data_IF_018198530657
#
_entry.id   IF_018198530657
#
_cell.length_a   1.000
_cell.length_b   1.000
_cell.length_c   1.000
_cell.angle_alpha   90.00
_cell.angle_beta   90.00
_cell.angle_gamma   90.00
#
_symmetry.space_group_name_H-M   'P 1'
#
loop_
_entity.id
_entity.type
_entity.pdbx_description
1 polymer ?
#
# COMPACT_ATOMS: atom_id res chain seq x y z
N UNK A 1 -2.24 -6.65 -22.82
CA UNK A 1 -1.41 -7.26 -21.92
C UNK A 1 -1.62 -7.66 -20.96
N UNK A 2 -1.76 -8.15 -19.79
CA UNK A 2 -2.16 -8.62 -17.93
C UNK A 2 -1.33 -7.35 -17.66
N UNK A 3 -1.68 -6.38 -16.58
CA UNK A 3 -1.19 -5.50 -15.72
C UNK A 3 0.08 -6.28 -15.31
N UNK A 4 1.58 -6.19 -15.16
CA UNK A 4 2.44 -6.38 -14.26
C UNK A 4 2.80 -5.99 -13.05
N UNK A 5 2.80 -6.13 -11.68
CA UNK A 5 3.50 -5.88 -11.00
C UNK A 5 4.63 -4.43 -10.07
N UNK A 6 5.22 -4.62 -11.64
CA UNK A 6 6.20 -4.28 -11.58
C UNK A 6 6.80 -2.58 -11.49
N UNK A 7 5.70 -1.76 -11.91
CA UNK A 7 5.69 -0.32 -11.78
C UNK A 7 5.01 -0.04 -10.49
N UNK A 8 4.56 -0.69 -10.01
CA UNK A 8 3.50 -0.77 -8.62
C UNK A 8 4.67 -1.10 -7.31
N UNK A 9 5.38 -2.13 -7.51
CA UNK A 9 6.46 -2.31 -6.75
C UNK A 9 7.55 -1.74 -6.78
N UNK A 10 7.90 -1.04 -7.87
CA UNK A 10 9.36 -0.09 -8.06
C UNK A 10 9.00 1.06 -7.79
N UNK A 11 7.43 1.47 -7.83
CA UNK A 11 6.79 2.92 -6.76
C UNK A 11 7.09 2.73 -5.31
N UNK A 12 6.72 1.38 -4.90
CA UNK A 12 6.42 1.43 -3.36
C UNK A 12 7.69 1.06 -2.64
N UNK A 13 8.70 0.68 -3.33
CA UNK A 13 10.58 0.67 -3.33
C UNK A 13 10.67 1.65 -3.00
N UNK A 14 10.76 2.64 -3.96
CA UNK A 14 11.28 3.93 -4.22
C UNK A 14 10.71 4.73 -3.00
N UNK A 15 9.58 4.68 -2.97
CA UNK A 15 9.26 5.42 -1.49
C UNK A 15 9.55 5.26 -0.20
N UNK A 16 9.85 3.85 -0.20
CA UNK A 16 10.26 3.17 1.80
C UNK A 16 11.75 3.49 0.84
N UNK A 17 12.76 3.60 -0.03
CA UNK A 17 13.82 3.78 0.23
C UNK A 17 14.56 5.36 0.57
N UNK A 18 13.79 6.14 -0.06
CA UNK A 18 13.18 7.95 -0.02
C UNK A 18 13.84 7.78 1.32
N UNK A 19 12.71 6.86 2.49
CA UNK A 19 13.10 7.61 3.87
C UNK A 19 14.76 6.91 4.27
N UNK A 20 14.83 5.75 4.27
CA UNK A 20 16.30 5.36 4.47
C UNK A 20 16.91 6.07 3.92
N UNK A 21 17.43 6.95 2.67
CA UNK A 21 18.40 7.76 2.36
C UNK A 21 18.36 9.24 3.18
N UNK A 22 16.69 9.67 3.54
CA UNK A 22 17.00 10.95 3.55
C UNK A 22 17.00 10.89 5.10
N UNK A 23 17.24 9.97 6.50
CA UNK A 23 17.20 10.15 7.43
C UNK A 23 18.42 9.48 8.00
N UNK A 24 19.28 8.86 6.96
CA UNK A 24 20.93 8.39 7.60
C UNK A 24 21.50 7.64 6.77
N UNK A 25 20.70 6.71 5.76
CA UNK A 25 21.53 5.50 4.95
C UNK A 25 22.09 6.34 3.65
N UNK A 26 23.53 6.56 4.06
CA UNK A 26 23.75 7.56 2.62
C UNK A 26 24.46 6.81 1.49
N UNK A 27 24.81 5.34 2.02
CA UNK A 27 25.46 4.52 0.73
C UNK A 27 24.68 3.86 -0.50
N UNK A 28 24.81 4.48 -1.43
CA UNK A 28 23.73 4.02 -2.37
C UNK A 28 23.74 2.90 -2.78
N UNK A 29 25.33 2.08 -2.77
CA UNK A 29 25.14 0.36 -2.92
C UNK A 29 24.33 -0.05 -2.04
N UNK A 30 23.91 0.36 -0.50
CA UNK A 30 23.22 -0.26 0.38
C UNK A 30 21.72 -0.51 -0.08
N UNK A 31 21.18 0.97 -0.43
CA UNK A 31 20.23 1.80 -1.13
C UNK A 31 20.07 0.35 -1.97
N UNK A 32 20.57 0.59 -2.79
CA UNK A 32 20.44 -0.70 -4.69
C UNK A 32 20.63 -1.87 -3.92
N UNK A 33 21.16 -1.92 -2.99
CA UNK A 33 20.80 -3.76 -2.54
C UNK A 33 19.74 -3.78 -1.77
N UNK A 34 19.20 -2.97 -0.92
CA UNK A 34 17.94 -3.21 -0.21
C UNK A 34 17.06 -3.13 -1.17
N UNK A 35 16.79 -2.07 -2.31
CA UNK A 35 15.70 -1.80 -3.14
C UNK A 35 15.48 -2.90 -4.19
N UNK A 36 16.83 -3.25 -4.48
CA UNK A 36 16.64 -4.72 -5.45
C UNK A 36 16.40 -6.27 -4.53
N UNK A 37 16.57 -6.53 -2.90
CA UNK A 37 16.03 -7.15 -2.15
C UNK A 37 14.68 -7.48 -2.47
N UNK A 38 14.07 -5.79 -1.91
CA UNK A 38 12.81 -6.01 -1.40
C UNK A 38 11.74 -6.14 -2.64
N UNK A 39 12.14 -5.82 -3.76
CA UNK A 39 11.62 -6.04 -4.93
C UNK A 39 11.77 -7.62 -5.21
N UNK A 40 12.73 -8.29 -5.08
CA UNK A 40 12.46 -9.35 -5.44
C UNK A 40 11.14 -10.31 -4.60
N UNK A 41 11.53 -9.75 -3.32
CA UNK A 41 10.65 -10.24 -1.80
C UNK A 41 9.29 -9.91 -2.40
N UNK A 42 8.83 -8.77 -2.60
CA UNK A 42 7.18 -8.28 -2.55
C UNK A 42 7.23 -8.73 -3.77
N UNK A 43 7.44 -9.43 -5.25
CA UNK A 43 7.21 -10.05 -6.62
C UNK A 43 7.20 -11.34 -6.17
N UNK A 44 7.47 -12.33 -5.63
CA UNK A 44 7.46 -13.53 -5.13
C UNK A 44 6.26 -13.34 -3.93
N UNK A 45 6.27 -12.78 -3.15
CA UNK A 45 5.14 -12.71 -2.14
C UNK A 45 3.83 -12.43 -3.12
N UNK A 46 3.65 -11.60 -4.04
CA UNK A 46 2.23 -10.89 -4.81
C UNK A 46 2.06 -11.75 -5.50
N UNK A 47 2.82 -12.79 -5.81
CA UNK A 47 2.94 -13.62 -7.34
C UNK A 47 1.39 -14.44 -7.53
N UNK A 48 0.95 -15.35 -5.94
CA UNK A 48 -0.84 -15.62 -6.09
C UNK A 48 -1.57 -14.79 -5.87
N UNK A 49 -1.69 -13.91 -5.68
CA UNK A 49 -2.19 -12.79 -4.96
C UNK A 49 -2.06 -11.27 -5.61
N UNK A 50 -2.19 -11.61 -6.69
CA UNK A 50 -1.78 -10.56 -8.21
C UNK A 50 -3.36 -10.77 -8.82
N UNK A 51 -4.62 -9.44 -8.73
CA UNK A 51 -5.75 -9.48 -9.73
C UNK A 51 -5.93 -8.59 -10.60
N UNK A 52 -5.59 -7.96 -11.76
CA UNK A 52 -5.32 -7.17 -12.05
C UNK A 52 -6.99 -6.18 -12.73
N UNK A 53 -7.95 -7.57 -12.65
CA UNK A 53 -9.28 -7.70 -13.03
C UNK A 53 -10.21 -7.37 -11.53
N UNK A 54 -9.45 -7.43 -10.28
CA UNK A 54 -10.24 -6.82 -9.22
C UNK A 54 -8.83 -6.94 -8.13
N UNK A 55 -8.70 -5.19 -8.57
CA UNK A 55 -7.17 -4.44 -7.99
C UNK A 55 -7.63 -4.98 -5.85
N UNK A 56 -8.52 -4.44 -5.96
CA UNK A 56 -9.12 -4.72 -4.26
C UNK A 56 -8.57 -5.92 -3.88
N UNK A 57 -9.06 -7.28 -4.25
CA UNK A 57 -8.69 -8.81 -4.01
C UNK A 57 -7.22 -8.66 -4.08
N UNK A 58 -6.80 -8.96 -2.23
CA UNK A 58 -5.63 -9.20 -1.67
C UNK A 58 -4.64 -8.07 -1.41
N UNK A 59 -5.50 -6.80 -1.25
CA UNK A 59 -5.15 -5.52 -1.17
C UNK A 59 -4.27 -5.85 0.13
N UNK A 60 -5.53 -6.55 1.20
CA UNK A 60 -4.91 -6.26 2.70
C UNK A 60 -3.32 -7.26 2.63
N UNK A 61 -3.90 -8.35 2.15
CA UNK A 61 -2.30 -9.61 1.68
C UNK A 61 -0.97 -8.59 1.44
N UNK A 62 -1.07 -8.02 0.37
CA UNK A 62 0.13 -7.35 -0.19
C UNK A 62 0.22 -6.30 0.50
N UNK A 63 -0.67 -5.39 1.59
CA UNK A 63 -0.27 -4.14 2.27
C UNK A 63 0.67 -4.21 3.28
N UNK A 64 1.99 -3.01 3.14
CA UNK A 64 2.97 -3.20 3.81
C UNK A 64 2.80 -2.16 5.08
N UNK A 65 2.85 -2.62 5.93
CA UNK A 65 2.48 -2.09 7.55
C UNK A 65 3.71 -1.84 8.31
N UNK A 66 4.36 -0.71 9.04
CA UNK A 66 5.04 -0.34 10.11
C UNK A 66 3.74 0.29 11.17
N UNK A 67 4.45 -0.22 12.14
CA UNK A 67 3.62 0.55 13.39
C UNK A 67 4.74 0.17 14.27
N UNK A 68 4.30 0.07 15.65
CA UNK A 68 5.18 -1.31 17.03
C UNK A 68 5.70 -1.87 16.47
N UNK A 69 5.61 -3.41 14.89
CA UNK A 69 5.99 -4.44 14.35
C UNK A 69 6.50 -3.29 13.06
N UNK A 70 8.25 -3.80 13.01
CA UNK A 70 8.17 -4.24 11.22
C UNK A 70 7.75 -4.84 10.15
N UNK A 71 7.79 -4.39 9.08
CA UNK A 71 6.90 -5.11 7.94
C UNK A 71 8.04 -6.39 8.12
N UNK A 72 7.75 -7.74 7.59
CA UNK A 72 8.40 -8.67 7.75
C UNK A 72 9.53 -8.94 6.14
N UNK A 73 9.14 -8.74 5.23
CA UNK A 73 9.42 -8.16 3.98
C UNK A 73 10.88 -6.64 3.82
N UNK A 74 10.21 -5.80 4.84
CA UNK A 74 11.33 -4.77 4.85
C UNK A 74 12.38 -5.26 5.66
N UNK A 75 11.83 -5.78 6.63
CA UNK A 75 12.82 -6.31 8.16
C UNK A 75 13.74 -6.88 7.14
N UNK A 76 13.81 -7.98 6.26
CA UNK A 76 14.44 -9.12 5.47
C UNK A 76 15.16 -8.72 4.64
N UNK A 77 14.85 -7.61 3.89
CA UNK A 77 16.04 -6.56 3.03
C UNK A 77 16.42 -6.19 3.36
N UNK A 78 16.41 -5.27 4.57
CA UNK A 78 17.25 -4.45 5.66
C UNK A 78 17.99 -5.26 5.85
N UNK A 79 18.29 -6.50 6.25
CA UNK A 79 18.95 -7.16 6.94
C UNK A 79 20.45 -7.42 5.93
N UNK A 80 20.03 -7.64 4.55
CA UNK A 80 21.10 -7.51 3.99
C UNK A 80 22.11 -6.24 3.17
N UNK A 81 21.73 -5.10 4.47
CA UNK A 81 22.54 -3.98 4.66
C UNK A 81 23.29 -3.66 5.89
N UNK A 82 22.35 -4.58 6.74
CA UNK A 82 23.22 -4.27 7.93
C UNK A 82 22.85 -3.46 9.15
N UNK A 83 21.67 -2.50 8.92
CA UNK A 83 21.28 -2.02 10.56
C UNK A 83 20.48 -2.51 10.97
N UNK A 84 20.63 -2.30 12.12
CA UNK A 84 20.02 -3.24 13.12
C UNK A 84 18.32 -2.60 13.13
N UNK A 85 17.19 -3.00 13.76
CA UNK A 85 16.14 -3.64 13.84
C UNK A 85 15.57 -2.10 14.20
N UNK A 86 15.93 -1.85 15.32
CA UNK A 86 16.16 -0.52 16.00
C UNK A 86 16.74 1.19 15.09
N UNK A 87 17.68 0.75 14.20
CA UNK A 87 18.14 1.54 13.55
C UNK A 87 16.94 2.09 12.06
N UNK A 88 16.44 0.73 11.80
CA UNK A 88 15.62 0.65 10.78
C UNK A 88 14.25 1.21 11.23
N UNK A 89 13.88 1.80 12.79
CA UNK A 89 12.58 1.76 13.10
C UNK A 89 12.91 3.24 13.37
N UNK A 90 14.42 3.81 13.26
CA UNK A 90 14.42 5.34 13.15
C UNK A 90 14.46 6.01 12.06
N UNK A 91 14.75 5.23 11.19
CA UNK A 91 15.19 5.68 9.47
C UNK A 91 13.61 5.11 8.92
N UNK A 92 12.64 4.85 9.38
CA UNK A 92 11.22 5.01 8.71
C UNK A 92 10.18 5.56 9.54
N UNK A 93 9.10 5.54 8.99
CA UNK A 93 8.03 6.41 9.83
C UNK A 93 7.44 5.04 10.63
N UNK A 94 7.10 5.97 11.60
CA UNK A 94 6.69 5.17 13.19
C UNK A 94 5.20 4.31 12.71
N UNK A 95 4.48 4.59 12.15
CA UNK A 95 3.11 4.50 11.50
C UNK A 95 3.35 4.59 10.24
N UNK A 96 3.31 3.58 9.34
CA UNK A 96 2.77 3.74 8.05
C UNK A 96 2.42 2.41 7.66
N UNK A 97 1.10 2.73 6.57
CA UNK A 97 0.49 1.50 5.93
C UNK A 97 0.63 1.93 4.42
N UNK A 98 1.06 1.21 3.79
CA UNK A 98 1.08 1.19 2.01
C UNK A 98 0.74 0.15 1.12
N UNK A 99 -0.25 0.18 0.59
CA UNK A 99 -1.03 -0.42 -0.08
C UNK A 99 -0.64 -0.85 -1.72
N UNK A 100 -0.06 -1.36 -2.25
CA UNK A 100 0.92 -2.15 -3.33
C UNK A 100 -0.46 -2.69 -4.21
N UNK A 101 -1.50 -2.41 -5.15
CA UNK A 101 -2.36 -3.08 -5.65
C UNK A 101 -2.29 -2.80 -7.12
N UNK A 102 -2.72 -3.27 -8.11
CA UNK A 102 -2.77 -3.49 -9.53
C UNK A 102 -3.30 -2.20 -9.76
N UNK A 103 -2.70 -1.36 -10.77
CA UNK A 103 -2.61 0.43 -11.17
C UNK A 103 -3.04 1.42 -10.04
N UNK A 104 -2.72 0.70 -9.04
CA UNK A 104 -2.90 1.61 -7.64
C UNK A 104 -1.51 1.93 -6.60
N UNK A 105 -0.84 2.88 -6.54
CA UNK A 105 -0.28 2.72 -4.99
C UNK A 105 -0.41 3.84 -4.17
N UNK A 106 -0.77 3.70 -3.05
CA UNK A 106 -1.33 4.53 -1.97
C UNK A 106 -0.84 4.65 -0.60
N UNK A 107 -0.52 5.37 -0.10
CA UNK A 107 -0.23 5.46 1.65
C UNK A 107 -0.77 6.37 2.58
N UNK A 108 -0.58 5.68 3.82
CA UNK A 108 -1.27 6.80 4.76
C UNK A 108 0.24 6.67 5.51
N UNK A 109 0.26 7.26 6.17
CA UNK A 109 1.49 7.92 7.42
C UNK A 109 0.88 8.60 8.64
N UNK A 110 0.91 7.86 10.02
CA UNK A 110 -0.21 7.78 10.77
C UNK A 110 -1.39 7.04 11.31
N UNK A 111 -2.19 7.01 12.16
CA UNK A 111 -3.29 6.51 12.28
C UNK A 111 -4.38 7.53 11.90
N UNK A 112 -4.27 8.49 12.15
CA UNK A 112 -5.37 9.38 11.38
C UNK A 112 -4.81 10.60 10.71
N UNK A 113 -3.65 9.82 9.76
CA UNK A 113 -2.81 10.37 8.34
C UNK A 113 -4.21 10.26 7.00
N UNK A 114 -3.99 11.48 6.43
CA UNK A 114 -4.30 11.34 4.62
C UNK A 114 -3.62 10.54 4.26
N UNK A 115 -4.88 9.12 3.24
CA UNK A 115 -4.55 8.36 1.89
C UNK A 115 -4.30 9.40 1.15
N UNK A 116 -2.72 9.20 0.51
CA UNK A 116 -2.24 9.84 -0.81
C UNK A 116 -1.65 8.47 -1.58
N UNK A 117 -2.01 9.05 -3.18
CA UNK A 117 -1.86 8.41 -4.23
C UNK A 117 -0.45 8.31 -4.43
N UNK A 118 0.70 7.82 -4.49
CA UNK A 118 1.95 7.55 -5.08
C UNK A 118 2.25 7.30 -6.10
N UNK A 119 0.96 6.24 -6.91
CA UNK A 119 1.55 5.83 -8.29
C UNK A 119 -0.27 5.75 -8.55
N UNK A 120 -0.50 5.80 -10.11
CA UNK A 120 -1.57 5.48 -10.50
C UNK A 120 -1.37 4.96 -11.99
N UNK A 121 -1.85 4.54 -12.72
CA UNK A 121 -2.00 3.86 -13.94
C UNK A 121 -3.18 3.35 -14.34
N UNK A 122 -3.28 3.26 -15.76
CA UNK A 122 -4.83 2.98 -16.34
C UNK A 122 -4.68 1.32 -16.63
N UNK A 123 -5.62 0.32 -16.24
CA UNK A 123 -5.60 -0.64 -17.51
C UNK A 123 -5.91 -0.82 -18.58
N UNK A 124 -4.94 -1.50 -19.50
CA UNK A 124 -4.77 -1.39 -21.04
C UNK A 124 -6.45 -1.62 -21.69
N UNK A 125 -6.74 -0.93 -21.68
CA UNK A 125 -8.26 -1.28 -22.75
C UNK A 125 -9.05 0.01 -22.73
N UNK A 126 -8.92 1.25 -22.30
CA UNK A 126 -9.56 2.25 -22.95
C UNK A 126 -8.96 3.46 -23.97
N UNK A 127 -9.32 3.06 -25.03
CA UNK A 127 -9.17 4.22 -26.35
C UNK A 127 -10.14 4.68 -26.17
N UNK A 128 -9.94 6.05 -25.93
CA UNK A 128 -10.63 7.18 -26.48
C UNK A 128 -9.96 8.44 -26.46
N UNK A 129 -10.05 9.13 -27.38
CA UNK A 129 -9.31 10.44 -27.79
C UNK A 129 -10.01 11.72 -26.65
N UNK A 130 -8.83 13.22 -26.74
CA UNK A 130 -9.35 14.27 -25.76
C UNK A 130 -10.60 14.47 -26.54
N UNK A 131 -11.18 14.95 -25.39
CA UNK A 131 -12.15 16.28 -25.63
C UNK A 131 -12.56 16.62 -23.97
N UNK A 132 -12.38 18.14 -23.70
CA UNK A 132 -13.13 18.51 -22.73
C UNK A 132 -15.08 18.67 -22.35
N UNK A 133 -14.93 17.86 -21.32
CA UNK A 133 -16.17 18.30 -21.12
C UNK A 133 -16.03 17.99 -19.36
N UNK A 134 -17.07 18.53 -18.13
CA UNK A 134 -16.99 17.87 -16.78
C UNK A 134 -18.42 17.22 -17.03
N UNK A 135 -18.28 15.67 -17.21
CA UNK A 135 -19.70 15.03 -15.99
C UNK A 135 -19.54 13.73 -16.04
N UNK A 136 -19.44 13.11 -14.74
CA UNK A 136 -20.01 11.70 -14.16
C UNK A 136 -18.89 11.07 -13.75
N UNK A 137 -18.38 10.81 -12.73
CA UNK A 137 -18.00 9.17 -12.17
C UNK A 137 -17.51 8.06 -12.85
N UNK A 138 -17.61 7.79 -13.98
CA UNK A 138 -16.96 5.68 -13.61
C UNK A 138 -16.59 5.70 -11.94
N UNK A 139 -17.23 5.24 -11.47
CA UNK A 139 -16.66 4.76 -10.21
C UNK A 139 -15.79 3.30 -10.27
N UNK A 140 -14.61 3.70 -10.44
CA UNK A 140 -13.34 3.10 -10.36
C UNK A 140 -12.96 3.48 -8.53
N UNK A 141 -13.95 2.77 -7.76
CA UNK A 141 -14.09 2.51 -6.32
C UNK A 141 -12.72 2.03 -6.06
N UNK A 142 -11.54 3.14 -5.97
CA UNK A 142 -10.40 2.57 -5.21
C UNK A 142 -10.71 1.82 -4.11
N UNK A 143 -9.96 0.67 -3.37
CA UNK A 143 -9.73 -0.08 -2.67
C UNK A 143 -10.05 0.67 -1.40
N UNK A 144 -9.72 1.27 -1.41
CA UNK A 144 -9.78 3.06 -0.11
C UNK A 144 -11.50 2.95 0.51
N UNK A 145 -12.02 2.94 -0.64
CA UNK A 145 -13.54 3.13 -0.49
C UNK A 145 -14.47 1.87 0.26
N UNK A 146 -13.93 0.75 -0.42
CA UNK A 146 -14.41 -0.13 -0.24
C UNK A 146 -14.29 -1.02 1.35
N UNK A 147 -13.21 -0.73 1.72
CA UNK A 147 -12.57 -1.15 2.91
C UNK A 147 -13.28 0.07 3.96
N UNK A 148 -14.04 1.18 4.00
CA UNK A 148 -14.92 1.78 4.66
C UNK A 148 -16.02 1.56 4.69
N UNK A 149 -16.66 1.33 3.63
CA UNK A 149 -17.99 0.80 3.64
C UNK A 149 -18.18 -0.40 4.27
N UNK A 150 -17.27 -1.13 4.50
CA UNK A 150 -17.25 -2.52 5.54
C UNK A 150 -17.59 -2.40 6.96
N UNK A 151 -17.30 -0.81 7.37
CA UNK A 151 -17.66 -0.65 9.02
C UNK A 151 -18.93 0.05 9.39
N UNK A 152 -20.19 -0.32 8.55
CA UNK A 152 -21.54 0.10 8.81
C UNK A 152 -21.73 -1.46 9.17
N UNK A 153 -21.33 -1.90 10.64
CA UNK A 153 -22.15 -2.67 11.14
C UNK A 153 -24.01 -2.46 11.35
N UNK A 154 -24.70 -2.96 10.95
CA UNK A 154 -25.79 -2.73 10.79
C UNK A 154 -26.28 -2.20 12.61
N UNK A 155 -26.88 -1.06 12.60
CA UNK A 155 -27.04 -0.53 14.27
C UNK A 155 -28.43 -1.67 14.62
N UNK A 156 -28.04 -2.51 15.26
CA UNK A 156 -29.10 -3.59 16.19
C UNK A 156 -29.89 -2.65 17.14
N UNK A 157 -30.91 -1.82 16.50
CA UNK A 157 -31.64 -1.19 17.30
C UNK A 157 -32.51 -2.44 18.38
N UNK A 158 -31.82 -2.46 19.83
CA UNK A 158 -32.17 -3.21 20.96
C UNK A 158 -33.26 -2.65 21.06
N UNK A 159 -34.16 -2.94 21.09
CA UNK A 159 -35.39 -2.09 21.94
C UNK A 159 -35.42 -2.50 23.63
N UNK A 160 -35.25 -1.25 24.58
CA UNK A 160 -35.18 -1.71 25.92
C UNK A 160 -36.33 -2.56 26.59
N UNK A 161 -36.55 -3.16 26.45
CA UNK A 161 -37.59 -3.89 27.68
C UNK A 161 -37.83 -3.16 29.31
N UNK A 162 -38.69 -2.13 29.07
CA UNK A 162 -38.91 -1.54 30.45
C UNK A 162 -39.38 -2.34 31.08
N UNK A 163 -38.82 -3.27 32.56
CA UNK A 163 -39.80 -4.20 33.07
C UNK A 163 -40.59 -3.29 34.34
N UNK A 164 -41.64 -3.21 34.26
CA UNK A 164 -42.71 -2.35 35.13
C UNK A 164 -43.42 -4.00 35.41
N UNK A 165 -43.41 -3.57 37.83
CA UNK A 165 -44.12 -4.50 38.29
C UNK A 165 -43.06 -5.50 39.11
#
# INVERSE_FOLDING_TARGET
RAATMIGEIAAAVSFISKFLRTKGLTSERQLQTFSQSLQELLAEHYKHHWFPEKPCKGSGYRCIRINHKMDPLIGQAAQRIGPSSQELFRLLPSELTLWVDPYEVSYRIGEDGSICVLYEASPAGGSTQNSTNVQMVDSRISCKEELLLGRTSPSKNYNMMTVSG
#
